data_IF_577892602751
#
_entry.id   IF_577892602751
#
_cell.length_a   1.000
_cell.length_b   1.000
_cell.length_c   1.000
_cell.angle_alpha   90.00
_cell.angle_beta   90.00
_cell.angle_gamma   90.00
#
_symmetry.space_group_name_H-M   'P 1'
#
loop_
_entity.id
_entity.type
_entity.pdbx_description
1 polymer ?
#
# COMPACT_ATOMS: atom_id res chain seq x y z
N UNK A 1 -0.05 20.96 -7.06
CA UNK A 1 0.01 19.50 -7.42
C UNK A 1 -0.97 19.06 -6.42
N UNK A 2 -1.84 18.02 -7.57
CA UNK A 2 -2.98 17.19 -7.10
C UNK A 2 -2.96 15.83 -7.17
N UNK A 3 -2.81 14.69 -6.56
CA UNK A 3 -3.04 13.64 -6.67
C UNK A 3 -3.67 12.61 -6.14
N UNK A 4 -4.42 11.94 -7.27
CA UNK A 4 -5.50 11.09 -7.01
C UNK A 4 -4.84 9.76 -6.59
N UNK A 5 -5.06 9.17 -5.27
CA UNK A 5 -4.35 7.37 -4.98
C UNK A 5 -5.23 6.93 -4.48
N UNK A 6 -4.96 5.70 -5.07
CA UNK A 6 -6.22 4.17 -5.89
C UNK A 6 -5.77 3.41 -4.73
N UNK A 7 -6.52 2.87 -4.05
CA UNK A 7 -6.16 1.27 -3.36
C UNK A 7 -7.43 0.16 -3.29
N UNK A 8 -7.23 -0.78 -3.93
CA UNK A 8 -8.18 -2.05 -4.05
C UNK A 8 -7.55 -3.08 -3.95
N UNK A 9 -6.28 -3.34 -3.34
CA UNK A 9 -5.43 -4.21 -3.01
C UNK A 9 -5.11 -4.98 -1.78
N UNK A 10 -6.01 -3.81 -0.87
CA UNK A 10 -6.40 -4.26 0.64
C UNK A 10 -7.71 -4.58 1.29
N UNK A 11 -8.33 -4.88 1.95
CA UNK A 11 -9.69 -5.11 2.27
C UNK A 11 -10.39 -4.10 2.18
N UNK A 12 -10.08 -2.50 2.52
CA UNK A 12 -10.59 -1.86 2.37
C UNK A 12 -10.00 -0.83 1.08
N UNK A 13 -11.36 -1.03 0.39
CA UNK A 13 -11.01 -0.13 -0.91
C UNK A 13 -10.75 1.35 -0.55
N UNK A 14 -10.05 2.13 -1.32
CA UNK A 14 -9.80 3.36 -0.66
C UNK A 14 -9.40 4.70 -1.62
N UNK A 15 -9.56 5.43 -1.88
CA UNK A 15 -9.54 6.66 -2.38
C UNK A 15 -9.05 7.95 -1.99
N UNK A 16 -7.84 8.53 -2.11
CA UNK A 16 -7.27 9.74 -1.50
C UNK A 16 -7.22 11.08 -2.76
N UNK A 17 -7.30 12.05 -2.64
CA UNK A 17 -6.71 13.25 -3.27
C UNK A 17 -5.63 13.85 -2.12
N UNK A 18 -4.63 14.32 -2.57
CA UNK A 18 -3.64 15.20 -1.84
C UNK A 18 -3.85 16.34 -2.80
N UNK A 19 -3.55 17.32 -2.02
CA UNK A 19 -3.41 18.88 -2.77
C UNK A 19 -2.03 19.83 -2.03
N UNK A 20 -1.05 19.72 -2.99
CA UNK A 20 -0.07 21.01 -2.61
C UNK A 20 -0.88 22.14 -1.88
N UNK A 21 -0.69 22.78 -0.86
CA UNK A 21 -1.11 24.16 -0.63
C UNK A 21 0.42 25.03 -0.68
N UNK A 22 0.15 25.72 -1.68
CA UNK A 22 1.46 26.77 -2.16
C UNK A 22 2.18 27.60 -1.45
N UNK A 23 1.46 27.47 0.15
CA UNK A 23 1.97 27.82 1.29
C UNK A 23 3.60 26.66 1.97
N UNK A 24 4.72 27.31 1.94
CA UNK A 24 5.93 27.05 2.46
C UNK A 24 5.92 27.31 3.87
N UNK A 25 5.55 26.40 4.80
CA UNK A 25 6.08 26.39 6.27
C UNK A 25 7.43 26.92 6.40
N UNK A 26 7.98 28.21 6.42
CA UNK A 26 9.63 28.49 6.90
C UNK A 26 10.27 28.13 7.46
N UNK A 27 9.15 27.79 8.47
CA UNK A 27 9.90 27.44 10.29
C UNK A 27 10.16 25.24 10.13
N UNK A 28 9.32 25.19 8.84
CA UNK A 28 9.58 23.29 8.79
C UNK A 28 10.18 22.84 7.38
N UNK A 29 10.32 23.66 6.76
CA UNK A 29 10.79 23.65 4.97
C UNK A 29 10.36 22.66 4.34
N UNK A 30 8.85 22.58 4.78
CA UNK A 30 7.86 21.35 4.11
C UNK A 30 7.22 22.16 3.83
N UNK A 31 6.64 21.62 2.22
CA UNK A 31 5.18 21.97 1.65
C UNK A 31 4.21 21.06 2.28
N UNK A 32 3.56 22.31 2.91
CA UNK A 32 1.95 21.60 3.06
C UNK A 32 1.00 21.29 2.26
N UNK A 33 0.21 20.06 2.24
CA UNK A 33 -0.80 19.48 1.61
C UNK A 33 -2.03 19.12 2.85
N UNK A 34 -2.86 19.30 1.95
CA UNK A 34 -4.24 18.22 2.51
C UNK A 34 -4.71 17.14 1.81
N UNK A 35 -5.33 16.40 2.74
CA UNK A 35 -6.12 15.15 2.72
C UNK A 35 -7.14 14.65 2.41
N UNK A 36 -7.55 14.63 1.60
CA UNK A 36 -9.15 14.29 1.80
C UNK A 36 -9.16 12.75 1.07
N UNK A 37 -10.06 12.23 1.40
CA UNK A 37 -9.98 10.40 1.93
C UNK A 37 -11.27 10.00 1.73
N UNK A 38 -11.55 9.10 0.76
CA UNK A 38 -13.10 8.38 0.78
C UNK A 38 -12.35 6.61 0.69
N UNK A 39 -13.34 5.97 1.92
CA UNK A 39 -13.22 4.69 1.81
C UNK A 39 -14.40 3.68 2.27
N UNK A 40 -14.01 2.87 1.67
CA UNK A 40 -15.34 1.79 2.29
C UNK A 40 -14.63 0.34 2.38
N UNK A 41 -15.61 -0.19 3.61
CA UNK A 41 -14.72 -1.64 4.07
C UNK A 41 -15.55 -2.62 2.92
N UNK A 42 -15.75 -2.45 2.68
CA UNK A 42 -16.98 -3.84 1.59
C UNK A 42 -16.09 -4.36 0.62
N UNK A 43 -15.36 -5.24 1.35
CA UNK A 43 -14.31 -6.15 0.69
C UNK A 43 -15.00 -7.08 -0.35
N UNK A 44 -16.35 -7.07 -0.74
CA UNK A 44 -16.49 -7.85 -2.00
C UNK A 44 -16.85 -7.55 -3.49
N UNK A 45 -16.91 -5.92 -3.33
CA UNK A 45 -17.47 -5.27 -4.51
C UNK A 45 -16.74 -3.90 -5.06
N UNK A 46 -15.39 -4.15 -5.23
CA UNK A 46 -14.27 -2.76 -5.70
C UNK A 46 -14.50 -2.56 -6.75
N UNK A 47 -15.02 -3.42 -7.81
CA UNK A 47 -15.53 -2.83 -9.32
C UNK A 47 -16.47 -1.79 -8.79
N UNK A 48 -17.68 -2.14 -8.36
CA UNK A 48 -18.82 -1.31 -8.35
C UNK A 48 -18.57 0.12 -7.56
N UNK A 49 -17.42 -0.36 -6.00
CA UNK A 49 -17.28 0.97 -5.35
C UNK A 49 -16.24 2.10 -5.75
N UNK A 50 -15.31 1.60 -6.32
CA UNK A 50 -13.78 2.26 -6.59
C UNK A 50 -14.43 3.58 -7.18
N UNK A 51 -15.11 3.61 -8.19
CA UNK A 51 -15.47 4.90 -9.11
C UNK A 51 -16.46 5.45 -8.65
N UNK A 52 -17.52 5.04 -7.96
CA UNK A 52 -18.04 6.05 -7.47
C UNK A 52 -17.38 6.19 -6.25
N UNK A 53 -16.62 6.22 -5.38
CA UNK A 53 -15.72 6.45 -4.20
C UNK A 53 -14.73 7.41 -5.12
N UNK A 54 -14.55 7.78 -6.27
CA UNK A 54 -13.76 8.62 -6.84
C UNK A 54 -14.67 9.81 -7.34
N UNK A 55 -16.01 9.66 -7.80
CA UNK A 55 -16.82 10.61 -8.41
C UNK A 55 -17.35 11.21 -6.83
N UNK A 56 -17.35 10.57 -5.91
CA UNK A 56 -17.72 11.66 -4.65
C UNK A 56 -16.48 12.42 -3.90
N UNK A 57 -15.58 11.99 -4.16
CA UNK A 57 -14.18 12.49 -3.82
C UNK A 57 -13.87 13.94 -4.38
N UNK A 58 -14.05 13.80 -5.43
CA UNK A 58 -14.13 15.06 -6.89
C UNK A 58 -15.09 16.43 -6.73
N UNK A 59 -16.13 15.65 -6.06
CA UNK A 59 -17.62 16.50 -6.17
C UNK A 59 -17.49 16.91 -4.76
N UNK A 60 -16.39 16.49 -3.99
CA UNK A 60 -16.62 16.69 -2.32
C UNK A 60 -15.33 18.33 -2.30
N UNK A 61 -14.66 18.04 -3.45
CA UNK A 61 -13.39 18.84 -3.46
C UNK A 61 -13.80 19.90 -4.12
N UNK A 62 -14.71 19.65 -4.82
CA UNK A 62 -15.47 20.52 -6.26
C UNK A 62 -13.98 20.74 -7.40
N UNK A 63 -13.43 19.46 -7.98
CA UNK A 63 -12.68 19.08 -8.57
C UNK A 63 -13.34 18.29 -9.87
N UNK A 64 -12.88 18.55 -10.75
CA UNK A 64 -12.40 17.20 -12.30
C UNK A 64 -11.59 16.75 -12.63
N UNK A 65 -11.89 15.36 -13.10
CA UNK A 65 -10.63 14.75 -13.44
C UNK A 65 -9.12 15.34 -13.96
N UNK A 66 -9.96 16.42 -14.81
CA UNK A 66 -8.85 17.54 -15.55
C UNK A 66 -7.72 18.24 -14.47
N UNK A 67 -7.95 18.20 -13.30
CA UNK A 67 -7.44 19.27 -12.40
C UNK A 67 -6.49 18.74 -11.83
N UNK A 68 -6.34 17.11 -11.70
CA UNK A 68 -5.42 16.07 -11.16
C UNK A 68 -3.82 16.56 -12.00
N UNK A 69 -3.02 15.77 -11.73
CA UNK A 69 -1.86 16.36 -11.49
C UNK A 69 -1.05 14.93 -12.52
N UNK A 70 -1.75 14.04 -11.36
CA UNK A 70 -1.49 12.60 -11.38
C UNK A 70 -2.20 11.55 -10.92
N UNK A 71 -1.96 10.62 -11.49
CA UNK A 71 -2.52 8.98 -10.51
C UNK A 71 -1.81 8.02 -10.24
N UNK A 72 -1.86 7.90 -8.97
CA UNK A 72 -1.13 6.84 -8.37
C UNK A 72 -2.18 5.96 -7.89
N UNK A 73 -1.33 4.32 -7.92
CA UNK A 73 -2.60 3.15 -7.53
C UNK A 73 -1.46 1.88 -7.18
N UNK A 74 -2.54 1.05 -5.99
CA UNK A 74 -1.31 0.22 -5.27
C UNK A 74 -1.31 -0.79 -6.33
N UNK A 75 -0.26 -1.50 -6.71
CA UNK A 75 0.36 -2.44 -7.24
C UNK A 75 0.33 -4.02 -7.19
N UNK A 76 0.44 -3.75 -5.75
CA UNK A 76 0.27 -4.89 -5.24
C UNK A 76 1.51 -4.79 -4.07
N UNK A 77 1.76 -6.34 -3.37
CA UNK A 77 0.50 -7.46 -3.13
C UNK A 77 -0.65 -7.23 -2.63
N UNK A 78 -1.74 -8.41 -2.89
CA UNK A 78 -2.83 -8.04 -2.23
C UNK A 78 -4.23 -8.93 -3.07
N UNK A 79 -5.30 -8.41 -2.81
CA UNK A 79 -6.62 -8.44 -3.50
C UNK A 79 -6.08 -8.69 -5.06
N UNK A 80 -6.20 -10.28 -5.86
CA UNK A 80 -6.36 -10.37 -7.46
C UNK A 80 -7.24 -9.81 -7.91
N UNK A 81 -8.52 -9.02 -7.48
CA UNK A 81 -9.38 -8.41 -8.18
C UNK A 81 -9.25 -7.35 -7.76
N UNK A 82 -9.26 -6.88 -6.79
CA UNK A 82 -8.78 -5.57 -6.52
C UNK A 82 -7.97 -5.19 -7.15
N UNK A 83 -6.36 -5.44 -7.39
CA UNK A 83 -5.47 -4.95 -8.19
C UNK A 83 -5.65 -5.13 -9.29
N UNK A 84 -6.48 -5.55 -10.29
CA UNK A 84 -7.48 -5.44 -11.74
C UNK A 84 -8.02 -4.01 -11.48
N UNK A 85 -9.00 -4.55 -10.89
CA UNK A 85 -10.19 -3.06 -10.71
C UNK A 85 -9.42 -1.83 -10.49
N UNK A 86 -8.55 -1.57 -9.70
CA UNK A 86 -7.71 -0.58 -9.09
C UNK A 86 -6.64 -0.04 -10.58
N UNK A 87 -6.09 -1.22 -11.25
CA UNK A 87 -5.19 -0.41 -12.03
C UNK A 87 -5.91 0.31 -13.40
N UNK A 88 -6.88 -0.97 -13.51
CA UNK A 88 -7.66 -0.75 -14.91
C UNK A 88 -8.33 0.72 -14.56
N UNK A 89 -8.76 1.04 -13.58
CA UNK A 89 -9.80 2.57 -13.53
C UNK A 89 -8.30 3.30 -13.57
N UNK A 90 -7.24 3.41 -12.43
CA UNK A 90 -6.43 4.44 -13.01
C UNK A 90 -5.73 4.87 -13.90
N UNK A 91 -5.78 3.46 -15.12
CA UNK A 91 -4.68 3.64 -16.29
C UNK A 91 -6.08 4.29 -17.37
N UNK A 92 -7.46 4.03 -16.74
CA UNK A 92 -8.58 4.50 -17.97
C UNK A 92 -8.69 6.08 -17.73
N UNK A 93 -8.49 6.91 -16.16
CA UNK A 93 -8.68 8.30 -16.40
C UNK A 93 -6.91 8.89 -16.38
N UNK A 94 -5.87 8.40 -16.14
CA UNK A 94 -4.71 8.63 -16.85
C UNK A 94 -4.67 8.79 -18.53
N UNK A 95 -5.16 7.61 -18.98
CA UNK A 95 -5.16 7.52 -20.40
C UNK A 95 -5.94 8.81 -20.84
N UNK A 96 -7.41 8.62 -20.43
CA UNK A 96 -8.41 10.03 -20.91
C UNK A 96 -7.73 11.56 -20.92
N UNK A 97 -7.10 11.37 -19.82
CA UNK A 97 -6.47 13.11 -18.95
C UNK A 97 -4.68 13.16 -19.61
N UNK A 98 -4.47 11.98 -19.94
CA UNK A 98 -3.26 12.81 -20.55
C UNK A 98 -1.75 12.37 -18.90
N UNK A 99 -2.45 11.88 -17.92
CA UNK A 99 -1.77 12.31 -17.18
C UNK A 99 -0.71 11.19 -16.72
N UNK A 100 0.51 11.46 -15.30
CA UNK A 100 1.13 10.59 -15.33
C UNK A 100 0.54 9.57 -14.57
N UNK A 101 1.02 7.80 -14.72
CA UNK A 101 0.67 6.98 -13.63
C UNK A 101 1.47 6.10 -12.77
N UNK A 102 1.57 6.01 -11.84
CA UNK A 102 2.46 5.41 -10.80
C UNK A 102 1.83 4.46 -9.87
N UNK A 103 2.89 3.42 -9.79
CA UNK A 103 2.58 2.31 -9.11
C UNK A 103 2.93 2.22 -7.69
N UNK A 104 2.62 2.05 -6.69
CA UNK A 104 2.95 1.93 -5.30
C UNK A 104 2.77 0.62 -4.72
N UNK A 105 4.18 -0.31 -4.11
CA UNK A 105 4.00 -1.15 -3.28
C UNK A 105 2.55 -1.16 -1.98
N UNK A 106 1.96 -2.18 -2.11
CA UNK A 106 1.12 -1.96 -1.04
C UNK A 106 1.79 -2.10 0.27
N UNK A 107 2.50 -3.23 0.27
CA UNK A 107 3.33 -2.97 1.82
C UNK A 107 3.80 -2.04 2.37
N UNK A 108 4.76 -1.45 1.11
CA UNK A 108 5.55 0.00 0.96
C UNK A 108 4.37 1.02 1.72
N UNK A 109 2.89 1.21 1.19
CA UNK A 109 2.39 2.19 1.41
C UNK A 109 1.72 1.82 2.74
N UNK A 110 1.74 0.48 3.30
CA UNK A 110 1.41 0.26 4.75
C UNK A 110 2.03 0.51 5.70
N UNK A 111 3.65 0.30 5.61
CA UNK A 111 4.61 0.82 5.97
C UNK A 111 4.89 2.19 6.01
N UNK A 112 4.77 3.04 5.54
CA UNK A 112 4.65 4.28 5.43
C UNK A 112 3.43 4.98 5.87
N UNK A 113 2.70 4.44 6.65
CA UNK A 113 1.27 4.90 7.96
C UNK A 113 2.20 4.84 8.42
N UNK A 114 3.18 4.01 9.31
CA UNK A 114 3.71 4.16 10.31
C UNK A 114 4.66 5.40 10.49
N UNK A 115 4.04 6.27 11.68
CA UNK A 115 5.10 7.51 11.73
C UNK A 115 5.23 7.77 13.57
N UNK A 116 6.71 8.53 13.88
CA UNK A 116 7.11 8.48 15.02
C UNK A 116 7.50 7.24 15.30
N UNK A 117 8.01 6.23 14.59
CA UNK A 117 8.67 4.83 15.32
C UNK A 117 9.99 4.48 14.61
N UNK A 118 11.21 4.39 15.58
CA UNK A 118 12.21 3.90 15.18
C UNK A 118 12.67 2.16 15.40
N UNK A 119 13.25 1.99 14.08
CA UNK A 119 12.83 -0.02 14.83
C UNK A 119 13.07 -0.17 12.84
N UNK A 120 12.27 -1.50 13.01
CA UNK A 120 11.23 -2.70 11.84
C UNK A 120 10.53 -2.25 11.93
N UNK A 121 10.00 -2.22 10.35
CA UNK A 121 8.63 -2.47 9.89
C UNK A 121 8.32 -3.49 9.46
N UNK A 122 7.17 -4.27 9.60
CA UNK A 122 6.84 -5.79 9.50
C UNK A 122 5.43 -5.34 8.53
N UNK A 123 5.14 -4.93 7.30
CA UNK A 123 4.11 -5.37 6.41
C UNK A 123 3.70 -6.42 6.25
N UNK A 124 2.77 -7.24 6.98
CA UNK A 124 2.16 -8.78 6.91
C UNK A 124 0.72 -8.15 6.20
N UNK A 125 0.17 -8.74 4.89
CA UNK A 125 -1.05 -9.25 4.43
C UNK A 125 -1.41 -10.78 4.55
N UNK A 126 -2.36 -10.96 4.55
CA UNK A 126 -2.96 -12.39 4.25
C UNK A 126 -3.24 -12.70 3.52
N UNK A 127 -1.88 -13.94 2.75
CA UNK A 127 -2.04 -14.84 1.48
C UNK A 127 -3.35 -15.53 1.14
N UNK A 128 -3.72 -16.07 2.42
CA UNK A 128 -4.50 -17.64 2.75
C UNK A 128 -3.63 -18.90 2.63
N UNK A 129 -4.27 -19.94 3.56
CA UNK A 129 -3.62 -20.94 4.39
C UNK A 129 -1.99 -20.82 4.74
N UNK A 130 -2.09 -19.90 6.20
CA UNK A 130 -0.72 -19.82 6.59
C UNK A 130 0.55 -18.84 5.95
N UNK A 131 0.33 -18.37 4.90
CA UNK A 131 0.82 -18.04 3.96
C UNK A 131 0.66 -16.47 4.32
N UNK A 132 1.96 -15.60 4.19
CA UNK A 132 1.53 -13.97 4.33
C UNK A 132 2.36 -13.38 3.20
N UNK A 133 2.29 -12.11 2.49
CA UNK A 133 2.51 -10.98 1.74
C UNK A 133 3.50 -10.30 2.92
N UNK A 134 4.81 -10.14 2.77
CA UNK A 134 5.81 -9.87 3.57
C UNK A 134 6.78 -8.90 2.79
N UNK A 135 6.45 -7.64 3.45
CA UNK A 135 7.65 -6.19 3.46
C UNK A 135 8.56 -5.89 4.49
N UNK A 136 9.59 -6.12 4.35
CA UNK A 136 10.59 -5.44 5.88
C UNK A 136 11.15 -3.83 5.30
N UNK A 137 10.79 -3.09 6.43
CA UNK A 137 11.49 -1.99 6.23
C UNK A 137 12.00 -1.66 7.55
N UNK A 138 12.97 -0.03 7.67
CA UNK A 138 13.63 0.08 8.63
C UNK A 138 13.31 1.87 8.59
N UNK A 139 12.15 1.85 9.88
CA UNK A 139 12.22 3.47 9.98
C UNK A 139 13.01 3.92 11.13
N UNK A 140 13.87 5.25 10.30
CA UNK A 140 14.60 6.00 11.24
C UNK A 140 14.27 7.54 11.04
N UNK A 141 13.12 7.74 12.53
CA UNK A 141 12.97 9.17 12.25
C UNK A 141 11.79 9.50 11.08
N UNK A 142 12.05 10.15 9.74
CA UNK A 142 11.41 10.26 8.32
C UNK A 142 11.57 9.73 7.73
N UNK A 143 12.68 8.89 7.97
CA UNK A 143 13.22 7.96 6.58
C UNK A 143 12.71 6.67 6.79
N UNK A 144 12.10 5.91 5.72
CA UNK A 144 11.98 5.09 5.27
C UNK A 144 12.33 4.19 4.29
N UNK A 145 12.89 2.98 4.57
CA UNK A 145 13.96 2.24 3.79
C UNK A 145 13.44 0.78 3.37
N UNK A 146 13.56 0.31 2.54
CA UNK A 146 13.06 -0.67 1.76
C UNK A 146 14.04 -2.16 2.67
N UNK A 147 14.12 -3.15 3.58
CA UNK A 147 14.91 -3.63 3.39
C UNK A 147 14.85 -5.09 2.58
N UNK A 148 13.92 -6.01 2.36
CA UNK A 148 13.28 -6.76 1.30
C UNK A 148 12.59 -6.50 -0.17
N UNK A 149 12.92 -7.58 -0.96
CA UNK A 149 12.07 -7.21 -1.84
C UNK A 149 10.59 -8.11 -1.29
N UNK A 150 9.04 -7.48 -1.61
CA UNK A 150 8.27 -8.27 -1.35
C UNK A 150 8.37 -9.78 -1.58
N UNK A 151 7.87 -9.95 -0.44
CA UNK A 151 7.54 -11.80 -0.46
C UNK A 151 6.21 -12.76 -0.32
N UNK A 152 6.25 -13.70 -0.54
CA UNK A 152 5.21 -14.65 -0.17
C UNK A 152 5.54 -16.10 0.50
N UNK A 153 5.69 -15.78 1.86
CA UNK A 153 5.86 -16.86 2.87
C UNK A 153 5.38 -17.38 3.86
N UNK A 154 5.64 -18.69 4.20
CA UNK A 154 4.23 -19.20 5.59
C UNK A 154 5.15 -17.97 6.76
N UNK A 155 3.83 -18.06 7.32
CA UNK A 155 3.93 -17.04 8.97
C UNK A 155 5.29 -17.32 9.50
N UNK A 156 5.50 -18.59 9.59
CA UNK A 156 6.74 -18.95 10.87
C UNK A 156 7.85 -18.06 9.88
N UNK A 157 8.04 -18.44 8.48
CA UNK A 157 9.71 -17.89 7.52
C UNK A 157 9.43 -16.43 7.59
N UNK A 158 8.00 -16.39 7.54
CA UNK A 158 8.46 -14.75 7.80
C UNK A 158 8.53 -13.96 8.96
N UNK A 159 8.16 -14.46 10.29
CA UNK A 159 8.45 -14.57 11.43
C UNK A 159 10.16 -14.52 11.89
N UNK A 160 10.98 -15.56 11.37
CA UNK A 160 11.95 -15.87 11.05
C UNK A 160 13.16 -14.52 10.62
N UNK A 161 12.38 -13.79 9.61
CA UNK A 161 13.00 -13.46 8.47
C UNK A 161 13.23 -12.08 9.27
N UNK A 162 11.99 -11.51 9.62
CA UNK A 162 12.05 -10.30 10.96
C UNK A 162 12.84 -10.17 11.83
N UNK A 163 12.75 -11.48 12.76
CA UNK A 163 13.71 -11.58 13.68
C UNK A 163 15.19 -11.57 13.29
N UNK A 164 15.60 -12.20 12.12
CA UNK A 164 16.83 -11.89 11.19
C UNK A 164 17.13 -10.77 11.28
N UNK A 165 16.34 -10.22 10.39
CA UNK A 165 16.95 -8.43 10.42
C UNK A 165 16.80 -7.53 11.59
N UNK A 166 16.04 -8.20 12.58
CA UNK A 166 16.07 -6.83 13.77
C UNK A 166 17.60 -7.26 14.46
N UNK A 167 17.82 -8.57 14.56
CA UNK A 167 19.28 -9.16 14.87
C UNK A 167 20.38 -8.48 14.47
N UNK A 168 20.18 -8.17 13.08
CA UNK A 168 21.18 -7.67 12.28
C UNK A 168 21.33 -5.67 12.28
N UNK A 169 19.95 -5.58 12.46
CA UNK A 169 20.23 -4.20 12.26
C UNK A 169 20.39 -3.65 13.94
N UNK A 170 20.63 -4.34 14.72
CA UNK A 170 20.42 -3.82 15.84
C UNK A 170 18.96 -3.16 16.73
N UNK A 171 18.00 -3.85 15.52
CA UNK A 171 16.78 -2.55 16.14
C UNK A 171 15.85 -3.36 17.34
N UNK A 172 15.45 -2.14 18.03
CA UNK A 172 14.75 -2.32 19.72
C UNK A 172 13.55 -2.94 19.39
N UNK A 173 13.11 -2.83 18.41
CA UNK A 173 11.47 -2.91 18.29
C UNK A 173 11.11 -3.22 16.72
N UNK A 174 10.20 -4.28 16.39
CA UNK A 174 9.36 -4.77 15.34
C UNK A 174 8.15 -3.99 15.27
N UNK A 175 7.71 -3.63 14.52
CA UNK A 175 6.12 -3.24 14.39
C UNK A 175 5.44 -3.73 13.19
N UNK A 176 4.69 -4.64 13.79
CA UNK A 176 3.71 -5.35 12.38
C UNK A 176 2.67 -4.22 11.93
N UNK A 177 2.06 -4.64 11.20
CA UNK A 177 1.48 -3.80 10.36
C UNK A 177 0.90 -4.69 9.12
N UNK A 178 -0.68 -4.82 9.11
CA UNK A 178 -1.09 -4.84 7.95
C UNK A 178 -2.28 -6.05 8.75
N UNK A 179 -3.22 -6.85 7.71
CA UNK A 179 -4.35 -7.76 8.29
C UNK A 179 -4.03 -9.05 8.81
N UNK A 180 -2.91 -9.43 7.98
CA UNK A 180 -2.34 -10.77 9.05
C UNK A 180 -1.85 -10.51 10.18
N UNK A 181 -0.97 -9.59 10.66
CA UNK A 181 -0.69 -9.07 12.04
C UNK A 181 -1.84 -9.33 13.47
N UNK A 182 -2.95 -9.78 12.96
CA UNK A 182 -4.39 -9.82 13.51
C UNK A 182 -3.92 -11.34 13.47
N UNK A 183 -4.38 -11.67 12.61
CA UNK A 183 -4.53 -13.67 12.25
C UNK A 183 -3.60 -14.13 12.65
N UNK A 184 -2.25 -13.58 12.85
CA UNK A 184 -1.03 -14.34 13.60
C UNK A 184 -0.88 -14.03 14.91
N UNK A 185 -1.25 -13.18 15.49
CA UNK A 185 -1.28 -12.36 16.88
C UNK A 185 -0.31 -13.29 17.82
N UNK A 186 -1.14 -14.27 18.05
CA UNK A 186 -0.49 -14.94 19.17
C UNK A 186 1.36 -16.10 18.72
N UNK A 187 1.15 -16.51 17.26
CA UNK A 187 2.43 -16.96 17.19
C UNK A 187 3.51 -15.80 16.99
N UNK A 188 3.13 -14.61 16.30
CA UNK A 188 4.14 -13.30 16.37
C UNK A 188 4.17 -13.02 17.71
N UNK A 189 3.68 -12.99 18.85
CA UNK A 189 3.73 -12.43 20.36
C UNK A 189 4.83 -13.53 20.98
N UNK A 190 4.44 -14.89 20.96
CA UNK A 190 5.31 -15.43 21.29
C UNK A 190 6.56 -15.94 20.61
N UNK A 191 6.67 -15.58 19.56
CA UNK A 191 8.16 -15.94 18.25
C UNK A 191 8.88 -14.41 18.86
N UNK A 192 8.11 -13.44 18.55
CA UNK A 192 8.91 -12.03 18.85
C UNK A 192 9.07 -11.32 20.31
N UNK A 193 8.49 -11.84 21.26
CA UNK A 193 8.11 -11.56 22.64
C UNK A 193 7.93 -9.95 23.20
N UNK A 194 8.39 -9.65 24.28
CA UNK A 194 8.06 -8.01 24.37
C UNK A 194 9.46 -6.97 22.84
N UNK A 195 9.65 -7.68 22.30
CA UNK A 195 10.22 -6.73 21.15
C UNK A 195 9.52 -6.40 19.92
N UNK A 196 7.66 -6.76 19.89
CA UNK A 196 6.89 -6.72 19.18
C UNK A 196 5.84 -5.52 19.49
N UNK A 197 5.90 -4.58 18.65
CA UNK A 197 4.81 -3.92 18.72
C UNK A 197 3.58 -4.08 17.73
N UNK A 198 2.24 -4.42 17.95
CA UNK A 198 1.21 -4.83 17.42
C UNK A 198 0.60 -3.37 16.86
N UNK A 199 0.18 -3.50 15.31
CA UNK A 199 -0.60 -1.78 15.34
C UNK A 199 -1.75 -2.27 15.40
N UNK A 200 -2.30 -1.28 16.66
CA UNK A 200 -3.89 -1.32 16.78
C UNK A 200 -5.11 -1.14 15.22
N UNK A 201 -4.64 -0.56 14.70
CA UNK A 201 -4.72 0.55 13.58
C UNK A 201 -4.92 -0.55 12.25
N UNK A 202 -4.55 -2.33 12.94
CA UNK A 202 -4.60 -3.47 11.86
C UNK A 202 -6.06 -3.59 11.48
N UNK A 203 -6.95 -3.38 11.45
CA UNK A 203 -8.15 -3.58 11.11
C UNK A 203 -8.51 -2.60 9.71
N UNK A 204 -8.31 -3.37 8.98
CA UNK A 204 -8.49 -2.17 7.46
C UNK A 204 -8.27 -0.97 7.33
N UNK A 205 -6.97 -0.93 7.07
CA UNK A 205 -6.01 0.59 7.00
C UNK A 205 -6.56 1.13 5.73
N UNK A 206 -6.86 2.15 5.49
CA UNK A 206 -6.95 3.07 4.04
C UNK A 206 -5.49 3.33 4.01
N UNK A 207 -5.07 2.57 2.94
CA UNK A 207 -3.62 3.52 2.20
C UNK A 207 -3.44 3.89 1.15
N UNK A 208 -4.61 4.73 0.38
CA UNK A 208 -4.80 5.34 -0.68
C UNK A 208 -3.67 6.77 -0.61
N UNK A 209 -4.26 7.49 1.00
CA UNK A 209 -3.64 8.19 1.30
C UNK A 209 -1.64 8.06 0.81
N UNK A 210 -1.50 7.17 1.67
CA UNK A 210 -0.02 6.85 1.39
C UNK A 210 0.67 6.44 -0.05
N UNK A 211 -0.02 5.92 -0.86
CA UNK A 211 -0.36 5.82 -2.50
C UNK A 211 0.02 7.06 -2.95
N UNK A 212 -0.84 8.48 -2.53
CA UNK A 212 -0.52 9.31 -3.01
C UNK A 212 0.40 10.30 -2.57
N UNK A 213 0.89 10.09 -1.31
CA UNK A 213 2.01 10.77 -1.08
C UNK A 213 3.57 10.17 -1.45
N UNK A 214 3.50 9.01 -1.42
CA UNK A 214 5.12 8.00 -2.54
C UNK A 214 5.04 8.51 -3.59
N UNK A 215 3.63 8.15 -4.42
CA UNK A 215 3.42 8.86 -5.90
C UNK A 215 4.08 10.45 -5.96
N UNK A 216 3.74 10.80 -5.43
CA UNK A 216 4.08 12.46 -5.12
C UNK A 216 5.48 12.50 -5.06
N UNK A 217 6.23 12.20 -4.49
CA UNK A 217 7.47 11.88 -3.87
C UNK A 217 8.52 11.63 -5.50
N UNK A 218 7.57 10.40 -6.03
CA UNK A 218 8.05 9.91 -7.77
C UNK A 218 7.96 10.74 -8.14
N UNK A 219 6.76 11.27 -8.36
CA UNK A 219 6.54 12.21 -9.05
C UNK A 219 7.43 13.72 -9.44
N UNK A 220 7.83 14.37 -7.84
CA UNK A 220 8.86 15.20 -8.10
C UNK A 220 10.81 14.77 -8.58
N UNK A 221 10.80 13.49 -8.24
CA UNK A 221 11.85 12.80 -9.40
C UNK A 221 11.86 12.01 -10.80
N UNK A 222 10.72 12.95 -10.96
CA UNK A 222 10.47 12.33 -12.84
C UNK A 222 10.67 11.01 -12.73
N UNK A 223 10.11 10.48 -11.75
CA UNK A 223 9.91 8.76 -11.73
C UNK A 223 8.56 8.37 -12.18
N UNK A 224 8.04 7.99 -13.55
CA UNK A 224 6.75 7.96 -13.54
C UNK A 224 6.64 6.41 -14.08
N UNK A 225 5.51 6.10 -14.35
CA UNK A 225 5.53 4.45 -14.74
C UNK A 225 4.84 4.58 -16.50
N UNK A 226 5.72 3.54 -17.33
CA UNK A 226 4.50 3.66 -18.68
C UNK A 226 3.06 3.07 -18.08
N UNK A 227 2.12 3.77 -19.19
CA UNK A 227 0.90 3.27 -18.96
C UNK A 227 0.56 2.15 -19.55
N UNK A 228 1.25 1.97 -20.53
CA UNK A 228 1.25 0.43 -21.03
C UNK A 228 1.20 -0.99 -20.53
N UNK A 229 2.72 -0.35 -20.10
CA UNK A 229 3.35 -2.06 -19.70
C UNK A 229 2.76 -1.95 -17.89
N UNK A 230 2.32 -1.11 -17.41
CA UNK A 230 2.15 -0.84 -15.54
C UNK A 230 1.29 -2.48 -15.33
N UNK A 231 1.68 -3.13 -14.33
CA UNK A 231 1.09 -4.44 -14.37
C UNK A 231 0.92 -4.87 -12.88
N UNK A 232 -0.07 -5.56 -12.13
CA UNK A 232 0.22 -5.82 -11.01
C UNK A 232 1.01 -6.56 -10.74
N UNK A 233 2.01 -6.59 -9.74
CA UNK A 233 2.71 -7.35 -9.02
C UNK A 233 2.26 -8.61 -7.94
N UNK A 234 1.80 -9.88 -8.69
CA UNK A 234 1.63 -11.14 -8.22
C UNK A 234 2.64 -12.39 -7.81
N UNK A 235 2.53 -12.21 -6.52
CA UNK A 235 3.73 -13.09 -6.01
C UNK A 235 2.80 -14.28 -5.93
N UNK A 236 1.65 -14.75 -5.70
CA UNK A 236 0.89 -16.02 -5.82
C UNK A 236 0.47 -15.71 -7.25
N UNK A 237 0.66 -17.17 -8.28
CA UNK A 237 -0.40 -17.26 -9.46
C UNK A 237 -1.39 -17.52 -9.34
N UNK A 238 -2.65 -17.03 -9.96
CA UNK A 238 -4.04 -17.62 -10.04
C UNK A 238 -4.15 -18.59 -9.79
N UNK A 239 -5.41 -19.06 -8.62
CA UNK A 239 -5.84 -20.41 -8.45
C UNK A 239 -5.89 -21.38 -9.71
N UNK A 240 -6.81 -20.58 -10.91
CA UNK A 240 -6.97 -21.20 -11.98
C UNK A 240 -5.56 -21.74 -12.81
N UNK A 241 -5.01 -20.89 -12.57
CA UNK A 241 -3.63 -21.42 -13.65
C UNK A 241 -2.81 -22.72 -12.67
N UNK A 242 -2.76 -22.36 -11.16
CA UNK A 242 -2.77 -23.94 -10.57
C UNK A 242 -3.37 -24.83 -10.67
N UNK A 243 -4.60 -24.92 -10.87
CA UNK A 243 -5.72 -26.20 -11.20
C UNK A 243 -5.31 -26.91 -12.65
N UNK A 244 -5.16 -25.83 -13.77
CA UNK A 244 -4.70 -26.40 -15.04
C UNK A 244 -3.18 -26.71 -14.76
N UNK A 245 -2.28 -27.00 -14.08
CA UNK A 245 -1.00 -27.55 -13.71
C UNK A 245 -1.39 -29.13 -12.96
N UNK A 246 -2.40 -29.05 -12.45
CA UNK A 246 -2.82 -30.50 -11.84
C UNK A 246 -4.17 -31.51 -12.54
N UNK A 247 -4.46 -30.91 -14.03
CA UNK A 247 -5.56 -31.84 -14.76
C UNK A 247 -4.97 -32.11 -16.12
N UNK A 248 -4.02 -31.85 -16.03
CA UNK A 248 -2.88 -32.56 -16.95
C UNK A 248 -1.96 -33.65 -16.56
N UNK A 249 -2.48 -34.39 -15.91
CA UNK A 249 -1.93 -35.45 -15.39
C UNK A 249 -3.13 -36.99 -15.39
#
# INVERSE_FOLDING_TARGET
>A
MRILGIDSATRTASVALIEDEGAIDEQKSEKRHSVNVGASDSVRNCAEIIVPLIKSLLEKTHLAPADLSAIAVSIGPGSFTGLRVGLATAKGIAYSGGLPLIGISTLLALAARVKDFDGIICSLLDARKNDVYLGLFRRAGKILSRLTDDALLPIDRAIECARGYQEQTGAALVRIIGDAGDAHKQKLTDALGKKIVLSSENQHPSIAPQVALLARERLLSESVDELGSLVPVYLRRPEAEVRKLYVNY
#
